data_IF_518510099983
#
_entry.id   IF_518510099983
#
_cell.length_a   1.000
_cell.length_b   1.000
_cell.length_c   1.000
_cell.angle_alpha   90.00
_cell.angle_beta   90.00
_cell.angle_gamma   90.00
#
_symmetry.space_group_name_H-M   'P 1'
#
loop_
_entity.id
_entity.type
_entity.pdbx_description
1 polymer ?
#
# COMPACT_ATOMS: atom_id res chain seq x y z
N UNK A 1 -8.35 0.15 5.56
CA UNK A 1 -9.36 -0.66 4.98
C UNK A 1 -9.00 -1.30 3.37
N UNK A 2 -8.14 -0.70 2.49
CA UNK A 2 -8.36 -1.35 1.14
C UNK A 2 -6.71 -2.59 0.89
N UNK A 3 -6.05 -2.25 1.82
CA UNK A 3 -4.97 -3.76 2.37
C UNK A 3 -6.05 -4.88 2.44
N UNK A 4 -6.83 -5.06 3.20
CA UNK A 4 -7.64 -6.20 3.91
C UNK A 4 -8.73 -6.64 2.57
N UNK A 5 -8.70 -5.78 1.67
CA UNK A 5 -9.52 -6.24 0.66
C UNK A 5 -8.37 -7.32 -0.44
N UNK A 6 -7.24 -6.73 -0.57
CA UNK A 6 -5.83 -7.06 -1.31
C UNK A 6 -5.64 -8.73 -0.89
N UNK A 7 -5.54 -8.58 0.63
CA UNK A 7 -4.99 -9.58 1.18
C UNK A 7 -6.11 -10.62 1.13
N UNK A 8 -7.48 -10.46 1.33
CA UNK A 8 -8.44 -11.17 0.77
C UNK A 8 -8.33 -12.16 -0.31
N UNK A 9 -7.92 -11.45 -1.84
CA UNK A 9 -8.10 -11.97 -2.99
C UNK A 9 -6.54 -12.59 -2.94
N UNK A 10 -5.87 -12.69 -2.44
CA UNK A 10 -4.31 -13.06 -2.16
C UNK A 10 -4.27 -14.66 -1.52
N UNK A 11 -5.48 -14.72 -0.35
CA UNK A 11 -6.05 -15.44 0.50
C UNK A 11 -6.58 -16.57 -0.81
N UNK A 12 -7.72 -16.28 -1.20
CA UNK A 12 -8.74 -16.43 -2.31
C UNK A 12 -7.43 -17.54 -3.28
N UNK A 13 -6.97 -16.22 -3.51
CA UNK A 13 -5.80 -17.24 -5.05
C UNK A 13 -5.23 -18.51 -4.99
N UNK A 14 -4.67 -18.26 -3.10
CA UNK A 14 -3.77 -19.31 -2.41
C UNK A 14 -4.84 -20.59 -1.91
N UNK A 15 -5.97 -20.39 -2.12
CA UNK A 15 -6.93 -21.48 -1.73
C UNK A 15 -7.19 -22.24 -2.99
N UNK A 16 -6.92 -21.23 -4.52
CA UNK A 16 -7.25 -22.30 -5.87
C UNK A 16 -5.85 -22.55 -6.07
N UNK A 17 -4.58 -22.21 -5.03
CA UNK A 17 -3.21 -22.98 -5.81
C UNK A 17 -3.39 -24.39 -5.24
N UNK A 18 -4.26 -25.14 -4.65
CA UNK A 18 -4.22 -26.41 -4.48
C UNK A 18 -5.33 -27.47 -5.31
N UNK A 19 -5.95 -26.66 -6.28
CA UNK A 19 -6.57 -27.30 -7.44
C UNK A 19 -5.39 -27.34 -8.58
N UNK A 20 -5.99 -28.92 -9.18
CA UNK A 20 -4.64 -29.14 -10.23
C UNK A 20 -5.96 -29.38 -11.25
N UNK A 21 -6.01 -29.08 -13.14
CA UNK A 21 -4.73 -28.08 -13.16
C UNK A 21 -5.53 -26.36 -12.23
N UNK A 22 -4.38 -25.43 -12.07
CA UNK A 22 -4.44 -24.05 -11.60
C UNK A 22 -6.02 -23.34 -12.52
N UNK A 23 -7.23 -22.88 -11.98
CA UNK A 23 -8.00 -22.77 -12.46
C UNK A 23 -8.12 -21.32 -13.12
N UNK A 24 -7.17 -20.65 -13.35
CA UNK A 24 -6.82 -19.39 -14.33
C UNK A 24 -5.92 -19.92 -15.67
N UNK A 25 -5.44 -21.21 -15.58
CA UNK A 25 -4.72 -21.62 -16.43
C UNK A 25 -5.31 -21.90 -17.85
N UNK A 26 -6.80 -22.56 -17.38
CA UNK A 26 -7.74 -22.96 -18.74
C UNK A 26 -8.58 -21.99 -18.95
N UNK A 27 -9.55 -21.62 -20.51
CA UNK A 27 -10.52 -21.62 -20.40
C UNK A 27 -11.40 -22.66 -20.75
N UNK A 28 -11.71 -23.34 -20.19
CA UNK A 28 -12.59 -24.56 -19.74
C UNK A 28 -13.45 -24.50 -18.82
N UNK A 29 -13.47 -23.13 -17.88
CA UNK A 29 -14.25 -23.05 -16.72
C UNK A 29 -15.63 -22.42 -16.64
N UNK A 30 -16.46 -22.29 -15.74
CA UNK A 30 -17.92 -21.95 -15.72
C UNK A 30 -17.94 -20.56 -16.28
N UNK A 31 -16.79 -19.55 -15.76
CA UNK A 31 -16.88 -18.15 -16.15
C UNK A 31 -16.56 -17.81 -16.90
N UNK A 32 -16.10 -18.31 -17.93
CA UNK A 32 -15.42 -18.57 -19.09
C UNK A 32 -16.09 -17.86 -20.19
N UNK A 33 -15.66 -17.19 -21.07
CA UNK A 33 -16.52 -17.05 -22.30
C UNK A 33 -15.99 -17.36 -23.84
N UNK A 34 -16.78 -17.44 -24.69
CA UNK A 34 -16.54 -18.38 -25.82
C UNK A 34 -14.83 -17.29 -26.54
N UNK A 35 -14.81 -15.99 -26.12
CA UNK A 35 -13.70 -14.74 -26.47
C UNK A 35 -12.57 -15.38 -26.09
N UNK A 36 -12.63 -16.28 -24.77
CA UNK A 36 -11.66 -16.72 -23.85
C UNK A 36 -10.12 -17.61 -24.76
N UNK A 37 -8.68 -16.63 -24.67
CA UNK A 37 -7.70 -17.15 -25.16
C UNK A 37 -6.49 -18.18 -24.07
N UNK A 38 -6.16 -19.15 -24.42
CA UNK A 38 -5.39 -19.34 -23.42
C UNK A 38 -4.29 -19.22 -24.41
N UNK A 39 -3.03 -18.50 -23.67
CA UNK A 39 -2.22 -17.66 -24.60
C UNK A 39 -0.76 -19.22 -24.32
N UNK A 40 -1.16 -19.79 -24.61
CA UNK A 40 -0.19 -21.10 -25.05
C UNK A 40 0.59 -20.87 -26.21
N UNK A 41 2.20 -21.01 -26.35
CA UNK A 41 2.79 -21.04 -27.84
C UNK A 41 2.16 -21.68 -28.47
N UNK A 42 1.46 -23.28 -28.42
CA UNK A 42 0.48 -23.62 -29.59
C UNK A 42 -0.92 -23.24 -30.48
N UNK A 43 -1.01 -22.21 -29.42
CA UNK A 43 -2.53 -21.27 -30.18
C UNK A 43 -1.73 -20.20 -30.98
N UNK A 44 -0.78 -19.84 -30.83
CA UNK A 44 0.15 -18.21 -31.55
C UNK A 44 0.80 -19.07 -33.10
N UNK A 45 1.17 -20.53 -33.17
CA UNK A 45 1.72 -21.33 -34.08
C UNK A 45 0.43 -21.17 -35.46
N UNK A 46 -0.83 -21.54 -34.44
CA UNK A 46 -2.23 -21.14 -35.73
C UNK A 46 -2.57 -20.31 -35.83
N UNK A 47 -2.18 -19.15 -34.78
CA UNK A 47 -2.51 -17.72 -35.31
C UNK A 47 -1.70 -16.69 -36.42
N UNK A 48 -0.25 -17.29 -36.28
CA UNK A 48 0.71 -16.87 -37.37
C UNK A 48 0.47 -17.60 -38.82
N UNK A 49 -0.04 -18.85 -38.50
CA UNK A 49 -0.48 -19.74 -39.45
C UNK A 49 -2.21 -19.28 -40.68
N UNK A 50 -2.84 -17.79 -40.04
CA UNK A 50 -3.63 -17.81 -39.86
C UNK A 50 -4.62 -18.27 -39.98
N UNK A 51 -4.99 -19.22 -38.96
CA UNK A 51 -6.22 -20.28 -39.00
C UNK A 51 -6.83 -19.63 -37.19
N UNK A 52 -6.12 -18.94 -36.55
CA UNK A 52 -7.00 -18.19 -35.62
C UNK A 52 -6.93 -16.44 -35.82
N UNK A 53 -8.00 -16.04 -35.78
CA UNK A 53 -7.92 -14.72 -35.68
C UNK A 53 -7.87 -14.06 -34.52
N UNK A 54 -7.20 -13.79 -34.02
CA UNK A 54 -6.73 -12.89 -32.63
C UNK A 54 -7.42 -11.46 -32.20
N UNK A 55 -8.19 -10.99 -32.21
CA UNK A 55 -8.37 -9.29 -31.97
C UNK A 55 -7.70 -9.01 -30.67
N UNK A 56 -7.13 -8.67 -30.45
CA UNK A 56 -6.16 -8.57 -28.62
C UNK A 56 -6.87 -7.09 -28.34
N UNK A 57 -7.86 -6.45 -29.04
CA UNK A 57 -8.61 -5.71 -28.10
C UNK A 57 -10.14 -6.27 -27.43
N UNK A 58 -10.10 -6.92 -28.24
CA UNK A 58 -12.00 -7.86 -27.93
C UNK A 58 -11.80 -9.03 -27.08
N UNK A 59 -10.44 -9.88 -27.18
CA UNK A 59 -9.94 -11.28 -26.53
C UNK A 59 -9.41 -10.84 -25.22
N UNK A 60 -9.57 -11.69 -24.42
CA UNK A 60 -9.14 -11.70 -22.88
C UNK A 60 -8.62 -13.08 -22.40
N UNK A 61 -7.62 -12.89 -22.12
CA UNK A 61 -6.65 -14.50 -21.30
C UNK A 61 -7.52 -14.52 -20.65
N UNK A 62 -7.32 -16.44 -20.28
CA UNK A 62 -8.10 -17.19 -19.37
C UNK A 62 -7.86 -16.69 -18.03
N UNK A 63 -6.85 -15.74 -17.57
CA UNK A 63 -6.34 -15.16 -16.32
C UNK A 63 -7.07 -13.87 -15.98
N UNK A 64 -7.09 -13.52 -17.30
CA UNK A 64 -8.01 -11.78 -17.55
C UNK A 64 -9.74 -12.25 -16.39
N UNK A 65 -9.90 -13.46 -17.36
CA UNK A 65 -11.21 -13.58 -17.39
C UNK A 65 -11.35 -14.60 -15.66
N UNK A 66 -10.67 -15.32 -15.14
CA UNK A 66 -10.36 -16.06 -13.78
C UNK A 66 -10.83 -14.61 -12.92
N UNK A 67 -9.78 -13.55 -13.19
CA UNK A 67 -10.04 -12.16 -12.06
C UNK A 67 -11.25 -11.27 -11.85
N UNK A 68 -11.92 -11.09 -13.65
CA UNK A 68 -12.98 -10.21 -13.27
C UNK A 68 -14.43 -11.27 -13.17
N UNK A 69 -14.39 -12.49 -13.70
CA UNK A 69 -15.58 -12.92 -13.77
C UNK A 69 -15.51 -14.18 -12.71
N UNK A 70 -14.58 -14.64 -12.28
CA UNK A 70 -14.33 -15.71 -11.10
C UNK A 70 -14.07 -15.57 -9.95
N UNK A 71 -12.99 -14.09 -10.03
CA UNK A 71 -13.21 -14.02 -8.42
C UNK A 71 -14.01 -12.61 -7.90
N UNK A 72 -13.99 -11.86 -9.45
CA UNK A 72 -14.69 -10.72 -8.61
C UNK A 72 -16.32 -10.80 -9.08
N UNK A 73 -16.43 -11.55 -10.15
CA UNK A 73 -18.03 -11.54 -10.81
C UNK A 73 -18.43 -10.13 -10.98
N UNK A 74 -17.62 -9.38 -11.86
CA UNK A 74 -17.51 -7.72 -11.96
C UNK A 74 -18.89 -7.20 -12.80
N UNK A 75 -19.61 -6.15 -11.88
CA UNK A 75 -20.71 -5.57 -12.45
C UNK A 75 -20.20 -4.87 -13.54
N UNK A 76 -21.49 -3.79 -13.92
CA UNK A 76 -20.40 -2.72 -14.93
C UNK A 76 -20.33 -1.82 -14.49
N UNK A 77 -20.97 -1.34 -13.25
CA UNK A 77 -20.06 -0.14 -12.55
C UNK A 77 -20.40 0.03 -10.92
N UNK A 78 -19.90 1.02 -10.42
CA UNK A 78 -20.90 1.29 -9.29
C UNK A 78 -21.75 1.86 -8.69
N UNK A 79 -22.66 2.10 -9.93
CA UNK A 79 -24.07 1.88 -9.56
C UNK A 79 -24.99 0.31 -9.41
N UNK A 80 -24.62 -0.63 -9.76
CA UNK A 80 -25.02 -1.67 -9.72
C UNK A 80 -23.62 -2.66 -8.72
N UNK A 81 -24.15 -2.41 -7.40
CA UNK A 81 -23.22 -2.90 -6.50
C UNK A 81 -23.63 -4.40 -6.78
N UNK A 82 -24.26 -4.93 -6.91
CA UNK A 82 -24.68 -6.43 -6.93
C UNK A 82 -24.60 -7.21 -5.91
N UNK A 83 -24.45 -8.82 -6.19
CA UNK A 83 -24.47 -9.33 -4.27
C UNK A 83 -23.46 -10.08 -4.39
N UNK A 84 -23.02 -10.07 -2.71
CA UNK A 84 -21.89 -10.04 -1.93
C UNK A 84 -21.06 -11.80 -2.66
N UNK A 85 -19.70 -11.61 -3.09
CA UNK A 85 -18.95 -12.75 -3.25
C UNK A 85 -18.80 -13.28 -2.25
N UNK A 86 -19.20 -14.41 -1.64
CA UNK A 86 -19.23 -15.77 -0.47
C UNK A 86 -17.97 -15.96 -0.24
N UNK A 87 -17.07 -16.31 -1.32
CA UNK A 87 -15.64 -16.78 -0.98
C UNK A 87 -14.99 -15.79 -0.75
N UNK A 88 -15.09 -14.63 -1.20
CA UNK A 88 -14.19 -13.71 -0.77
C UNK A 88 -14.58 -12.82 0.34
N UNK A 89 -16.15 -12.73 0.69
CA UNK A 89 -16.12 -12.21 2.32
C UNK A 89 -15.57 -13.05 3.50
N UNK A 90 -15.42 -14.47 2.80
CA UNK A 90 -15.14 -15.41 3.71
C UNK A 90 -13.11 -14.78 3.97
N UNK A 91 -12.50 -14.84 2.66
CA UNK A 91 -11.41 -14.71 2.88
C UNK A 91 -11.02 -13.46 3.74
N UNK A 92 -12.06 -12.69 3.40
CA UNK A 92 -11.78 -11.21 4.50
C UNK A 92 -12.08 -11.34 5.64
N UNK A 93 -12.98 -12.30 6.24
CA UNK A 93 -13.15 -12.81 7.33
C UNK A 93 -11.83 -12.91 8.23
N UNK A 94 -11.55 -14.26 7.32
CA UNK A 94 -10.02 -14.96 7.79
C UNK A 94 -8.90 -13.61 7.98
N UNK A 95 -8.87 -13.28 7.22
CA UNK A 95 -7.63 -12.11 7.05
C UNK A 95 -7.68 -10.96 7.96
N UNK A 96 -9.06 -10.81 8.48
CA UNK A 96 -9.26 -9.41 9.60
C UNK A 96 -8.91 -10.57 11.08
N UNK A 97 -9.55 -12.34 11.31
CA UNK A 97 -9.64 -12.75 12.32
C UNK A 97 -7.98 -12.92 12.69
N UNK A 98 -7.22 -13.06 11.35
CA UNK A 98 -5.75 -13.16 11.16
C UNK A 98 -5.08 -11.69 11.99
N UNK A 99 -5.73 -10.56 11.58
CA UNK A 99 -5.19 -9.12 11.77
C UNK A 99 -5.07 -9.05 13.88
N UNK A 100 -6.55 -9.46 14.09
CA UNK A 100 -6.75 -9.28 15.41
C UNK A 100 -5.91 -9.90 16.23
N UNK A 101 -5.55 -10.94 15.92
CA UNK A 101 -4.93 -12.17 16.71
C UNK A 101 -3.53 -11.90 17.08
N UNK A 102 -3.05 -11.50 15.52
CA UNK A 102 -1.57 -10.77 15.64
C UNK A 102 -1.43 -9.56 16.15
N UNK A 103 -2.30 -8.52 16.68
CA UNK A 103 -2.30 -7.46 17.43
C UNK A 103 -2.69 -7.11 18.86
N UNK A 104 -3.54 -8.51 19.32
CA UNK A 104 -4.03 -8.44 20.58
C UNK A 104 -3.91 -7.97 21.65
N UNK A 105 -2.35 -8.33 21.59
CA UNK A 105 -1.47 -8.09 22.81
C UNK A 105 -0.41 -7.09 22.54
N UNK A 106 -0.59 -6.07 21.30
CA UNK A 106 0.54 -5.26 20.69
C UNK A 106 1.77 -5.63 20.35
N UNK A 107 2.51 -4.89 20.57
CA UNK A 107 4.07 -4.49 20.41
C UNK A 107 4.65 -6.85 20.74
N UNK A 108 3.99 -6.90 21.80
CA UNK A 108 4.46 -8.05 22.63
C UNK A 108 4.21 -9.23 21.81
N UNK A 109 3.06 -9.21 20.82
CA UNK A 109 2.63 -10.29 20.33
C UNK A 109 3.40 -10.31 18.75
N UNK A 110 3.04 -9.10 17.90
CA UNK A 110 3.38 -8.23 16.93
C UNK A 110 4.53 -8.42 16.86
N UNK A 111 5.73 -8.41 17.65
CA UNK A 111 7.04 -8.85 17.94
C UNK A 111 7.31 -9.87 17.36
N UNK A 112 6.82 -10.69 17.81
CA UNK A 112 6.83 -11.92 18.04
C UNK A 112 6.36 -12.58 16.29
N UNK A 113 5.20 -12.55 15.61
CA UNK A 113 5.09 -13.21 14.55
C UNK A 113 5.37 -12.16 13.41
N UNK A 114 6.34 -11.13 13.44
CA UNK A 114 7.03 -10.62 13.20
C UNK A 114 8.25 -10.93 12.36
N UNK A 115 8.64 -12.01 13.64
CA UNK A 115 9.59 -12.70 13.30
C UNK A 115 9.79 -13.84 11.87
N UNK A 116 8.47 -14.48 11.60
CA UNK A 116 7.88 -15.02 10.92
C UNK A 116 7.52 -14.12 9.51
N UNK A 117 7.18 -13.41 9.56
CA UNK A 117 5.77 -12.82 8.78
C UNK A 117 6.92 -11.98 7.92
N UNK A 118 7.97 -11.43 8.71
CA UNK A 118 8.89 -10.19 7.77
C UNK A 118 10.18 -10.73 7.48
N UNK A 119 10.12 -12.25 7.74
CA UNK A 119 11.76 -12.52 6.79
C UNK A 119 11.37 -13.61 5.92
N UNK A 120 9.88 -14.12 6.36
CA UNK A 120 9.51 -15.59 5.24
C UNK A 120 9.44 -14.59 3.64
N UNK A 121 8.93 -13.85 3.46
CA UNK A 121 8.97 -12.94 2.18
C UNK A 121 10.33 -12.45 1.78
N UNK A 122 11.24 -12.95 2.45
CA UNK A 122 12.67 -12.05 1.77
C UNK A 122 13.24 -13.63 1.16
N UNK A 123 12.94 -14.97 1.93
CA UNK A 123 13.37 -15.93 1.56
C UNK A 123 12.67 -16.64 0.46
N UNK A 124 11.40 -16.34 0.24
CA UNK A 124 10.76 -16.18 -1.02
C UNK A 124 10.78 -15.55 -1.81
N UNK A 125 10.91 -14.05 -1.95
CA UNK A 125 11.62 -13.52 -2.91
C UNK A 125 13.15 -13.87 -3.65
N UNK A 126 14.32 -14.70 -2.38
CA UNK A 126 15.19 -15.30 -3.24
C UNK A 126 15.23 -16.09 -4.40
N UNK A 127 13.84 -17.14 -3.40
CA UNK A 127 13.66 -18.01 -4.61
C UNK A 127 13.07 -17.92 -5.73
N UNK A 128 11.82 -16.56 -5.94
CA UNK A 128 11.40 -16.16 -6.88
C UNK A 128 12.88 -15.48 -8.17
N UNK A 129 13.32 -14.78 -7.46
CA UNK A 129 14.32 -14.06 -8.18
C UNK A 129 15.16 -15.29 -9.14
N UNK A 130 16.10 -16.14 -8.30
CA UNK A 130 16.80 -17.19 -8.55
C UNK A 130 15.55 -18.02 -9.59
N UNK A 131 14.36 -18.67 -9.35
CA UNK A 131 13.73 -18.87 -10.58
C UNK A 131 13.17 -17.63 -11.69
N UNK A 132 13.66 -16.67 -11.71
CA UNK A 132 12.72 -16.06 -12.51
C UNK A 132 14.32 -15.21 -13.65
N UNK A 133 15.60 -15.31 -12.81
CA UNK A 133 16.70 -15.24 -13.61
C UNK A 133 16.92 -16.14 -14.40
N UNK A 134 16.28 -17.46 -13.87
CA UNK A 134 16.74 -18.86 -14.80
C UNK A 134 15.97 -19.47 -15.81
N UNK A 135 14.58 -18.60 -15.94
CA UNK A 135 13.72 -18.40 -16.98
C UNK A 135 13.86 -18.26 -18.56
N UNK A 136 13.89 -18.31 -19.41
CA UNK A 136 14.11 -18.21 -20.78
C UNK A 136 13.85 -16.89 -21.30
N UNK A 137 14.50 -16.05 -21.55
CA UNK A 137 13.91 -14.60 -22.04
C UNK A 137 13.91 -13.92 -20.67
N UNK A 138 14.72 -13.88 -19.70
CA UNK A 138 14.56 -12.85 -18.73
C UNK A 138 14.97 -12.28 -18.50
N UNK A 139 16.41 -11.99 -19.25
CA UNK A 139 17.07 -11.19 -19.73
C UNK A 139 16.41 -9.96 -20.79
N UNK A 140 15.29 -9.73 -21.43
CA UNK A 140 14.53 -9.43 -21.73
C UNK A 140 14.07 -8.26 -20.76
N UNK A 141 13.50 -9.02 -20.02
CA UNK A 141 13.29 -8.21 -18.64
C UNK A 141 13.69 -7.59 -17.91
N UNK A 142 15.04 -8.14 -17.32
CA UNK A 142 16.48 -7.41 -16.73
C UNK A 142 16.62 -6.06 -17.53
N UNK A 143 16.67 -6.39 -18.74
CA UNK A 143 16.98 -5.17 -19.60
C UNK A 143 15.94 -4.05 -19.76
N UNK A 144 14.77 -4.17 -19.95
CA UNK A 144 13.56 -3.22 -19.62
C UNK A 144 13.15 -2.10 -18.56
N UNK A 145 13.89 -3.32 -17.36
CA UNK A 145 13.60 -2.97 -16.13
C UNK A 145 14.92 -1.53 -15.85
N UNK A 146 16.30 -2.08 -16.09
CA UNK A 146 17.22 -1.20 -16.26
C UNK A 146 17.76 -0.04 -17.34
N UNK A 147 16.96 -0.28 -18.47
CA UNK A 147 17.70 0.29 -19.22
C UNK A 147 17.11 2.04 -19.19
N UNK A 148 18.34 2.44 -19.63
CA UNK A 148 18.20 4.18 -19.03
C UNK A 148 17.92 4.74 -20.25
N UNK A 149 16.36 5.70 -19.80
CA UNK A 149 15.98 6.78 -20.79
C UNK A 149 16.37 8.05 -20.13
N UNK A 150 17.78 8.71 -20.19
CA UNK A 150 17.70 9.97 -19.71
C UNK A 150 16.55 11.25 -20.10
N UNK A 151 15.91 11.17 -21.15
CA UNK A 151 14.54 12.14 -21.66
C UNK A 151 13.56 12.29 -20.63
N UNK A 152 13.30 11.46 -19.81
CA UNK A 152 12.45 10.89 -18.90
C UNK A 152 13.05 11.72 -17.85
N UNK A 153 14.22 12.39 -17.67
CA UNK A 153 14.34 12.95 -16.27
C UNK A 153 13.66 14.32 -16.60
N UNK A 154 13.50 14.85 -17.71
CA UNK A 154 13.15 15.93 -17.70
C UNK A 154 11.56 15.90 -17.59
N UNK A 155 10.92 14.87 -17.49
CA UNK A 155 9.53 14.97 -17.26
C UNK A 155 9.36 14.93 -15.94
N UNK A 156 8.30 15.93 -15.23
CA UNK A 156 8.20 16.20 -14.47
C UNK A 156 7.55 14.93 -13.35
N UNK A 157 6.17 14.96 -14.07
CA UNK A 157 6.08 13.62 -13.59
C UNK A 157 6.63 12.41 -13.23
N UNK A 158 7.54 11.96 -13.64
CA UNK A 158 8.49 11.24 -13.14
C UNK A 158 8.99 11.57 -11.78
N UNK A 159 9.59 12.95 -11.34
CA UNK A 159 9.91 13.05 -10.02
C UNK A 159 8.39 12.88 -8.92
N UNK A 160 7.57 13.44 -9.83
CA UNK A 160 6.00 13.50 -8.89
C UNK A 160 6.01 11.78 -7.90
N UNK A 161 5.89 10.80 -9.17
CA UNK A 161 5.52 10.00 -9.10
C UNK A 161 6.74 8.92 -8.00
N UNK A 162 8.11 9.52 -8.23
CA UNK A 162 8.88 9.07 -7.00
C UNK A 162 8.92 9.98 -5.69
N UNK A 163 8.55 10.76 -5.65
CA UNK A 163 8.35 11.76 -4.41
C UNK A 163 7.08 10.69 -3.68
N UNK A 164 5.85 11.03 -4.53
CA UNK A 164 5.11 9.89 -3.79
C UNK A 164 5.55 8.76 -3.44
N UNK A 165 6.18 7.26 -4.32
CA UNK A 165 6.76 5.90 -4.02
C UNK A 165 7.27 6.08 -2.63
N UNK A 166 8.33 6.90 -2.73
CA UNK A 166 9.39 6.95 -1.33
C UNK A 166 8.34 7.34 -0.35
N UNK A 167 7.22 8.66 -0.19
CA UNK A 167 6.93 8.54 1.13
C UNK A 167 5.49 7.66 1.38
N UNK A 168 5.04 6.88 0.36
CA UNK A 168 4.22 5.76 0.82
C UNK A 168 5.54 4.30 0.84
N UNK A 169 5.98 3.77 0.74
CA UNK A 169 6.97 2.88 0.73
C UNK A 169 7.85 3.01 1.92
N UNK A 170 7.69 3.96 2.33
CA UNK A 170 8.43 4.13 4.11
C UNK A 170 7.17 4.14 4.98
N UNK A 171 6.08 4.85 4.65
CA UNK A 171 4.81 5.16 4.99
C UNK A 171 5.44 6.28 6.22
N UNK A 172 6.04 7.49 5.73
CA UNK A 172 6.06 8.54 6.37
C UNK A 172 4.73 9.29 6.37
N UNK A 173 4.47 10.16 7.35
CA UNK A 173 3.27 11.20 7.67
C UNK A 173 2.32 10.10 7.90
N UNK A 174 2.12 8.89 8.45
CA UNK A 174 1.23 7.85 8.65
C UNK A 174 1.51 7.93 10.11
N UNK A 175 2.08 7.97 10.96
CA UNK A 175 1.97 8.09 12.33
C UNK A 175 2.47 6.38 12.50
N UNK A 176 2.86 6.38 11.85
CA UNK A 176 3.09 4.54 12.05
C UNK A 176 4.38 4.51 12.50
N UNK A 177 5.58 5.10 11.85
CA UNK A 177 7.08 4.91 12.20
C UNK A 177 6.88 6.44 13.59
N UNK A 178 6.21 6.85 14.16
CA UNK A 178 5.94 7.58 15.81
C UNK A 178 5.94 7.03 16.40
N UNK A 179 5.22 6.08 16.31
CA UNK A 179 4.02 4.96 17.37
C UNK A 179 4.95 4.03 17.52
N UNK A 180 5.68 3.27 16.50
CA UNK A 180 6.91 2.39 16.31
C UNK A 180 8.13 2.30 17.14
N UNK A 181 8.86 3.52 17.29
CA UNK A 181 9.65 4.09 17.28
C UNK A 181 9.16 5.00 18.99
N UNK A 182 7.96 4.66 19.74
CA UNK A 182 7.48 5.13 21.19
C UNK A 182 7.65 4.02 22.01
N UNK A 183 7.99 2.75 21.65
CA UNK A 183 8.08 1.91 21.93
C UNK A 183 9.69 1.70 22.25
N UNK A 184 10.27 2.04 21.62
CA UNK A 184 12.14 1.91 21.12
C UNK A 184 12.42 2.34 22.96
N UNK A 185 13.71 2.01 23.31
CA UNK A 185 13.94 2.35 24.52
C UNK A 185 14.91 3.89 24.19
N UNK A 186 14.76 4.67 25.28
CA UNK A 186 15.37 6.03 25.24
C UNK A 186 16.45 6.61 24.76
N UNK A 187 17.61 5.57 25.38
CA UNK A 187 18.76 5.34 24.63
C UNK A 187 19.62 5.11 23.57
N UNK A 188 18.12 4.32 22.54
CA UNK A 188 18.03 3.57 21.28
C UNK A 188 18.75 4.30 20.36
N UNK A 189 19.56 3.79 19.15
CA UNK A 189 20.08 4.44 18.07
C UNK A 189 19.49 4.82 16.93
N UNK A 190 18.72 5.54 17.30
CA UNK A 190 17.34 5.80 16.14
C UNK A 190 18.41 6.42 14.58
N UNK A 191 19.44 7.11 14.85
CA UNK A 191 19.76 7.30 13.71
C UNK A 191 20.17 6.17 12.77
N UNK A 192 20.90 5.05 13.91
CA UNK A 192 21.55 4.19 12.80
C UNK A 192 20.59 3.03 12.46
N UNK A 193 19.37 3.23 12.97
CA UNK A 193 17.91 2.35 12.43
C UNK A 193 17.56 3.10 11.59
N UNK A 194 17.11 4.26 11.33
CA UNK A 194 16.88 5.29 10.55
C UNK A 194 17.26 4.88 8.72
N UNK A 195 18.80 5.07 9.35
CA UNK A 195 19.63 4.84 7.94
C UNK A 195 19.37 3.12 6.90
N UNK A 196 19.30 2.29 8.46
CA UNK A 196 18.98 1.05 8.04
C UNK A 196 17.59 0.61 7.42
N UNK A 197 16.73 1.54 7.84
CA UNK A 197 15.44 1.03 7.61
C UNK A 197 15.28 1.03 6.08
N UNK A 198 16.07 2.80 5.52
CA UNK A 198 16.15 3.38 4.38
C UNK A 198 16.54 2.46 3.08
N UNK A 199 18.45 1.99 3.95
CA UNK A 199 18.64 1.23 2.59
C UNK A 199 18.12 -0.55 2.66
N UNK A 200 17.41 -0.95 3.71
CA UNK A 200 16.91 -2.06 3.35
C UNK A 200 15.19 -2.10 2.52
N UNK A 201 14.69 -1.07 2.81
CA UNK A 201 13.46 -1.01 2.20
C UNK A 201 13.42 -1.08 0.44
N UNK A 202 14.68 0.22 0.37
CA UNK A 202 15.06 0.16 -1.25
C UNK A 202 15.87 -0.66 -1.72
N UNK A 203 16.36 -1.45 -1.00
CA UNK A 203 17.32 -2.44 -1.41
C UNK A 203 16.22 -3.79 -2.04
N UNK A 204 15.69 -3.96 -0.67
CA UNK A 204 14.08 -4.75 -1.26
C UNK A 204 13.33 -4.79 -2.20
N UNK A 205 12.74 -2.99 -2.71
CA UNK A 205 11.98 -2.93 -3.88
C UNK A 205 13.35 -3.28 -5.10
N UNK A 206 14.35 -2.43 -5.17
CA UNK A 206 14.99 -2.88 -5.90
C UNK A 206 15.44 -4.61 -6.42
N UNK A 207 15.37 -5.25 -5.90
CA UNK A 207 15.74 -6.66 -5.68
C UNK A 207 14.36 -7.23 -6.26
N UNK A 208 13.62 -7.22 -5.95
CA UNK A 208 11.70 -7.15 -6.44
C UNK A 208 11.33 -6.61 -7.91
N UNK A 209 12.27 -5.38 -7.97
CA UNK A 209 12.18 -5.33 -9.51
C UNK A 209 12.87 -6.28 -10.50
N UNK A 210 13.39 -7.05 -9.83
CA UNK A 210 14.38 -8.02 -10.67
C UNK A 210 13.19 -9.52 -10.85
N UNK A 211 12.82 -9.74 -9.79
CA UNK A 211 12.32 -11.18 -9.58
C UNK A 211 10.94 -10.48 -10.30
N UNK A 212 10.16 -9.29 -10.42
CA UNK A 212 9.18 -9.21 -10.94
C UNK A 212 9.25 -9.16 -13.24
N UNK A 213 10.43 -8.22 -13.20
CA UNK A 213 10.95 -7.74 -14.25
C UNK A 213 11.40 -9.37 -15.17
N UNK A 214 12.23 -10.34 -14.58
CA UNK A 214 12.90 -11.22 -15.42
C UNK A 214 11.48 -12.26 -15.37
N UNK A 215 10.60 -12.48 -14.33
CA UNK A 215 9.30 -13.18 -14.89
C UNK A 215 8.19 -12.70 -15.83
N UNK A 216 8.46 -11.51 -16.00
CA UNK A 216 7.43 -10.38 -17.53
C UNK A 216 8.52 -10.61 -18.30
N UNK A 217 9.73 -10.96 -18.91
CA UNK A 217 10.35 -10.99 -19.36
C UNK A 217 10.33 -12.42 -19.99
N UNK A 218 9.91 -13.41 -19.21
CA UNK A 218 9.46 -14.93 -19.48
C UNK A 218 8.25 -14.76 -19.88
N UNK A 219 7.70 -14.10 -19.77
CA UNK A 219 6.08 -13.96 -20.08
C UNK A 219 6.02 -13.33 -21.14
N UNK A 220 6.87 -12.42 -21.83
CA UNK A 220 6.72 -11.96 -22.94
C UNK A 220 7.81 -12.99 -23.93
N UNK A 221 8.51 -13.59 -23.93
CA UNK A 221 9.40 -14.38 -25.15
C UNK A 221 8.39 -15.59 -25.02
N UNK A 222 7.83 -16.23 -23.94
CA UNK A 222 7.01 -17.38 -24.76
C UNK A 222 5.52 -17.09 -24.97
N UNK A 223 5.06 -15.52 -25.19
CA UNK A 223 3.88 -15.16 -25.31
C UNK A 223 4.03 -14.68 -27.10
N UNK A 224 5.94 -14.58 -27.12
CA UNK A 224 6.21 -13.62 -28.28
C UNK A 224 5.76 -11.89 -28.41
N UNK A 225 5.70 -11.55 -27.62
CA UNK A 225 4.79 -9.99 -27.28
C UNK A 225 6.38 -9.14 -26.60
N UNK A 226 5.71 -7.96 -27.42
CA UNK A 226 7.07 -6.87 -26.64
C UNK A 226 6.31 -6.75 -24.63
N UNK A 227 7.17 -6.26 -24.14
CA UNK A 227 6.72 -6.19 -22.87
C UNK A 227 6.27 -5.73 -22.08
N UNK A 228 6.35 -4.44 -22.98
CA UNK A 228 5.66 -3.29 -22.49
C UNK A 228 3.74 -3.76 -22.63
N UNK A 229 3.68 -4.58 -23.44
CA UNK A 229 1.84 -4.91 -23.03
C UNK A 229 1.41 -6.02 -22.39
N UNK A 230 2.74 -6.20 -21.77
CA UNK A 230 2.48 -7.67 -20.60
C UNK A 230 2.78 -6.80 -19.29
N UNK A 231 3.41 -5.25 -19.12
CA UNK A 231 3.20 -5.03 -17.63
C UNK A 231 1.80 -4.54 -17.48
N UNK A 232 1.54 -4.69 -16.23
CA UNK A 232 0.06 -4.18 -15.91
C UNK A 232 0.76 -3.47 -14.76
N UNK A 233 -0.13 -2.27 -14.05
CA UNK A 233 0.01 -1.30 -12.86
C UNK A 233 -1.40 -2.35 -11.57
N UNK A 234 -0.66 -1.35 -10.49
CA UNK A 234 -1.73 -1.78 -9.45
C UNK A 234 -2.12 -3.26 -9.35
N UNK A 235 -3.15 -3.81 -8.46
CA UNK A 235 -3.59 -5.41 -8.45
C UNK A 235 -3.59 -5.84 -10.06
N UNK A 236 -3.31 -5.28 -11.06
CA UNK A 236 -4.03 -5.97 -12.32
C UNK A 236 -2.22 -6.96 -12.22
N UNK A 237 -1.21 -6.24 -11.78
CA UNK A 237 0.15 -6.87 -12.01
C UNK A 237 0.14 -7.94 -11.11
N UNK A 238 -0.43 -8.13 -9.73
CA UNK A 238 -0.24 -9.33 -9.01
C UNK A 238 -1.48 -10.39 -9.53
N UNK A 239 -2.68 -9.84 -9.28
CA UNK A 239 -3.34 -11.02 -9.81
C UNK A 239 -3.73 -11.43 -11.49
N UNK A 240 -3.39 -10.54 -12.23
CA UNK A 240 -3.24 -11.07 -13.63
C UNK A 240 -2.15 -11.17 -14.22
N UNK A 241 -1.13 -10.71 -14.43
CA UNK A 241 0.20 -10.25 -15.27
C UNK A 241 1.20 -12.04 -14.75
N UNK A 242 1.31 -11.81 -13.08
CA UNK A 242 2.05 -12.51 -12.34
C UNK A 242 1.11 -13.94 -12.17
N UNK A 243 0.36 -14.09 -12.08
CA UNK A 243 -0.39 -15.47 -12.41
C UNK A 243 -0.46 -16.00 -13.47
N UNK A 244 -0.76 -15.31 -14.55
CA UNK A 244 -0.75 -15.47 -15.88
C UNK A 244 1.18 -16.08 -16.42
N UNK A 245 2.10 -15.31 -15.92
CA UNK A 245 3.66 -16.11 -16.01
C UNK A 245 3.77 -16.95 -15.63
N UNK A 246 3.26 -17.50 -13.75
CA UNK A 246 3.37 -18.58 -13.32
C UNK A 246 2.89 -19.85 -14.02
N UNK A 247 1.48 -19.52 -14.07
CA UNK A 247 1.05 -20.41 -15.13
C UNK A 247 1.74 -21.08 -16.43
N UNK A 248 2.67 -20.19 -16.91
CA UNK A 248 3.39 -21.09 -17.80
C UNK A 248 4.93 -21.85 -17.50
N UNK A 249 5.28 -21.60 -16.53
CA UNK A 249 5.98 -21.81 -15.83
C UNK A 249 6.09 -23.67 -15.04
N UNK A 250 7.08 -24.66 -15.15
CA UNK A 250 6.85 -26.13 -15.02
C UNK A 250 6.64 -26.00 -13.35
N UNK A 251 5.69 -26.65 -12.64
CA UNK A 251 5.24 -27.10 -11.61
C UNK A 251 4.40 -25.80 -10.92
N UNK A 252 3.46 -25.07 -11.63
CA UNK A 252 2.58 -23.80 -11.75
C UNK A 252 2.48 -23.30 -9.95
N UNK A 253 1.48 -24.83 -9.77
CA UNK A 253 1.13 -25.00 -7.84
C UNK A 253 2.21 -24.09 -7.29
N UNK A 254 3.41 -24.53 -7.53
CA UNK A 254 3.90 -24.17 -6.27
C UNK A 254 4.67 -22.86 -6.31
N UNK A 255 5.08 -22.19 -7.31
CA UNK A 255 5.13 -20.98 -7.48
C UNK A 255 4.14 -20.05 -7.26
N UNK A 256 2.92 -20.39 -7.68
CA UNK A 256 1.85 -19.59 -7.49
C UNK A 256 1.37 -19.66 -5.71
N UNK A 257 1.59 -20.59 -4.74
CA UNK A 257 1.43 -20.76 -3.42
C UNK A 257 2.53 -20.00 -3.08
N UNK A 258 3.60 -20.17 -3.03
CA UNK A 258 4.47 -19.11 -2.65
C UNK A 258 4.64 -17.67 -3.14
N UNK A 259 4.50 -17.24 -4.48
CA UNK A 259 3.70 -15.73 -4.20
C UNK A 259 2.91 -15.11 -3.70
N UNK A 260 1.42 -16.04 -3.06
CA UNK A 260 0.32 -15.45 -2.58
C UNK A 260 0.50 -15.86 -1.21
N UNK A 261 1.28 -16.73 -0.95
CA UNK A 261 2.07 -16.77 0.74
C UNK A 261 2.97 -15.47 0.97
N UNK A 262 4.04 -15.13 0.31
CA UNK A 262 4.50 -13.86 -0.17
C UNK A 262 3.64 -12.38 -0.07
N UNK A 263 2.61 -12.30 -0.97
CA UNK A 263 1.64 -11.19 -1.24
C UNK A 263 0.74 -11.35 0.24
N UNK A 264 0.27 -12.23 0.40
CA UNK A 264 -0.67 -12.35 1.59
C UNK A 264 0.34 -11.73 3.09
N UNK A 265 1.27 -12.11 3.07
CA UNK A 265 2.50 -11.90 4.50
C UNK A 265 3.25 -10.21 4.56
N UNK A 266 3.57 -9.73 3.13
CA UNK A 266 3.68 -8.73 3.35
C UNK A 266 2.36 -7.32 3.10
N UNK A 267 1.32 -8.18 2.91
CA UNK A 267 0.32 -7.00 3.42
C UNK A 267 -0.20 -7.29 4.70
N UNK A 268 0.13 -8.57 5.45
CA UNK A 268 -0.44 -8.46 6.88
C UNK A 268 0.34 -7.60 7.89
N UNK A 269 1.27 -7.64 7.56
CA UNK A 269 2.47 -6.83 8.48
C UNK A 269 1.94 -4.93 8.24
N UNK A 270 1.86 -4.65 7.28
CA UNK A 270 1.38 -3.59 6.54
C UNK A 270 0.14 -2.96 7.65
N UNK A 271 -1.04 -3.80 7.37
CA UNK A 271 -2.35 -3.79 8.29
C UNK A 271 -1.86 -3.65 9.87
N UNK A 272 -1.02 -4.88 10.29
CA UNK A 272 -0.68 -4.78 11.56
C UNK A 272 -0.03 -3.62 12.37
N UNK A 273 0.70 -2.95 11.44
CA UNK A 273 1.53 -1.57 11.96
C UNK A 273 0.40 -0.21 11.33
N UNK A 274 -0.15 -0.51 10.88
CA UNK A 274 -1.56 0.38 10.60
C UNK A 274 -2.63 0.93 12.09
N UNK A 275 -3.04 -0.99 12.27
CA UNK A 275 -3.83 -1.29 13.14
C UNK A 275 -2.99 -0.92 14.79
N UNK A 276 -1.91 -0.94 14.58
CA UNK A 276 -1.31 -0.59 16.07
C UNK A 276 -0.95 1.01 16.36
N UNK A 277 -0.78 1.61 15.50
CA UNK A 277 -0.63 2.80 14.64
C UNK A 277 -1.84 3.99 15.63
N UNK A 278 -3.38 2.60 14.91
CA UNK A 278 -4.34 3.45 15.64
C UNK A 278 -4.92 3.39 17.36
N UNK A 279 -4.82 2.13 17.43
CA UNK A 279 -4.77 1.62 18.80
C UNK A 279 -3.98 2.54 19.91
N UNK A 280 -3.06 2.34 19.58
CA UNK A 280 -1.95 3.07 20.36
C UNK A 280 -2.40 4.47 20.64
N UNK A 281 -2.64 5.14 19.80
CA UNK A 281 -3.15 6.74 19.44
C UNK A 281 -4.23 6.91 20.44
N UNK A 282 -5.35 6.09 20.49
CA UNK A 282 -6.66 5.44 21.05
C UNK A 282 -6.55 5.98 22.40
N UNK A 283 -5.01 5.05 23.03
CA UNK A 283 -4.78 4.00 24.44
C UNK A 283 -3.85 5.63 24.82
N UNK A 284 -3.42 6.27 24.08
CA UNK A 284 -3.02 7.64 24.66
C UNK A 284 -3.63 8.78 24.76
N UNK A 285 -4.54 8.79 24.16
CA UNK A 285 -5.69 9.76 24.08
C UNK A 285 -6.33 9.60 25.54
N UNK A 286 -7.27 8.35 25.76
CA UNK A 286 -7.61 7.88 26.95
C UNK A 286 -6.97 7.21 27.87
N UNK A 287 -6.18 7.73 28.32
CA UNK A 287 -5.37 6.11 29.25
C UNK A 287 -5.51 5.68 30.49
N UNK A 288 -6.25 6.91 31.44
CA UNK A 288 -7.28 6.18 31.92
C UNK A 288 -8.20 4.62 32.20
N UNK A 289 -9.22 5.05 30.82
CA UNK A 289 -9.91 4.08 30.44
C UNK A 289 -9.29 2.45 29.56
N UNK A 290 -8.48 3.10 28.82
CA UNK A 290 -8.31 2.31 27.50
C UNK A 290 -6.28 0.97 28.36
N UNK A 291 -6.23 1.22 29.03
CA UNK A 291 -4.97 0.84 29.75
C UNK A 291 -5.43 -0.09 30.78
N UNK A 292 -6.50 -0.39 31.12
CA UNK A 292 -7.06 -1.39 31.96
C UNK A 292 -6.90 -2.93 31.11
N UNK A 293 -6.79 -4.01 32.04
CA UNK A 293 -6.76 -5.49 31.27
C UNK A 293 -8.02 -5.76 30.09
N UNK A 294 -7.72 -6.16 29.90
CA UNK A 294 -8.48 -6.69 28.50
C UNK A 294 -9.12 -5.27 27.74
N UNK A 295 -9.56 -4.32 28.15
CA UNK A 295 -10.15 -3.07 26.91
C UNK A 295 -9.49 -2.88 26.15
N UNK A 296 -7.73 -2.53 25.58
CA UNK A 296 -7.26 -2.44 23.96
C UNK A 296 -7.82 -3.92 23.70
N UNK A 297 -8.05 -4.98 23.95
CA UNK A 297 -8.45 -6.08 23.25
C UNK A 297 -9.72 -6.17 23.12
N UNK A 298 -10.65 -5.46 24.07
CA UNK A 298 -12.07 -5.35 23.77
C UNK A 298 -12.42 -4.56 22.87
N UNK A 299 -11.20 -3.41 22.72
CA UNK A 299 -11.38 -2.11 21.56
C UNK A 299 -11.24 -2.77 20.04
N UNK A 300 -10.22 -3.39 19.93
CA UNK A 300 -9.68 -3.86 18.85
C UNK A 300 -10.85 -4.98 17.95
N UNK A 301 -11.51 -5.83 18.86
CA UNK A 301 -12.40 -6.71 18.08
C UNK A 301 -13.20 -5.59 17.69
N UNK A 302 -13.96 -4.93 18.41
CA UNK A 302 -15.11 -3.87 17.71
C UNK A 302 -14.69 -3.21 16.95
N UNK A 303 -13.31 -2.41 16.47
CA UNK A 303 -12.87 -1.70 15.80
C UNK A 303 -12.74 -2.65 14.44
N UNK A 304 -12.13 -3.98 14.75
CA UNK A 304 -11.55 -5.04 13.24
C UNK A 304 -13.27 -5.23 13.26
N UNK A 305 -14.29 -5.88 13.64
CA UNK A 305 -16.00 -6.00 13.36
C UNK A 305 -16.75 -4.95 12.53
N UNK A 306 -16.16 -3.53 12.85
CA UNK A 306 -16.69 -2.31 12.49
C UNK A 306 -15.94 -2.29 10.75
N UNK A 307 -14.82 -2.59 10.83
CA UNK A 307 -14.19 -2.33 9.52
C UNK A 307 -14.07 -3.14 8.47
N UNK A 308 -14.74 -4.69 8.81
CA UNK A 308 -15.09 -5.57 8.10
C UNK A 308 -16.55 -5.25 7.69
N UNK A 309 -17.16 -4.69 8.80
CA UNK A 309 -19.06 -4.54 8.53
C UNK A 309 -18.47 -3.95 6.63
N UNK A 310 -17.83 -2.53 7.14
CA UNK A 310 -17.94 -1.58 5.85
C UNK A 310 -17.78 -1.90 4.72
N UNK A 311 -16.40 -2.94 4.85
CA UNK A 311 -15.66 -3.69 3.61
C UNK A 311 -16.24 -4.46 3.24
N UNK A 312 -17.54 -5.25 4.07
CA UNK A 312 -18.57 -6.16 2.91
C UNK A 312 -18.72 -5.56 1.78
N UNK A 313 -19.13 -4.24 2.01
CA UNK A 313 -19.19 -3.41 0.37
C UNK A 313 -18.37 -3.64 -0.45
N UNK A 314 -16.95 -3.62 -0.17
CA UNK A 314 -15.70 -4.18 -1.07
C UNK A 314 -15.95 -5.45 -1.56
N UNK A 315 -16.49 -6.32 -1.27
CA UNK A 315 -16.66 -7.77 -1.53
C UNK A 315 -17.86 -8.09 -2.67
N UNK A 316 -18.69 -7.21 -2.83
CA UNK A 316 -19.21 -6.98 -4.02
C UNK A 316 -19.02 -7.28 -5.37
N UNK A 317 -19.91 -7.59 -6.42
CA UNK A 317 -19.76 -7.68 -7.54
C UNK A 317 -19.50 -5.99 -8.38
N UNK A 318 -19.82 -5.01 -8.03
CA UNK A 318 -19.50 -3.79 -8.11
C UNK A 318 -18.36 -3.37 -6.86
N UNK A 319 -17.63 -4.19 -5.71
CA UNK A 319 -16.61 -3.94 -4.90
C UNK A 319 -15.60 -3.44 -5.49
N UNK A 320 -14.87 -3.85 -6.24
CA UNK A 320 -13.66 -3.38 -6.98
C UNK A 320 -13.88 -2.00 -7.87
N UNK A 321 -14.60 -1.52 -8.10
CA UNK A 321 -15.17 0.16 -8.37
C UNK A 321 -15.12 1.13 -7.25
N UNK A 322 -15.66 0.32 -6.14
CA UNK A 322 -15.31 1.31 -4.41
C UNK A 322 -14.00 0.64 -4.05
N UNK A 323 -12.93 -0.42 -4.48
CA UNK A 323 -11.89 -0.42 -3.76
C UNK A 323 -11.15 0.55 -4.78
N UNK A 324 -10.87 0.89 -5.83
CA UNK A 324 -10.57 2.46 -7.34
C UNK A 324 -10.63 3.50 -6.94
N UNK A 325 -12.23 3.51 -6.22
CA UNK A 325 -12.54 5.29 -6.18
C UNK A 325 -12.04 5.63 -4.76
N UNK A 326 -11.67 4.43 -3.23
CA UNK A 326 -11.21 4.37 -2.30
C UNK A 326 -9.87 4.79 -2.55
N UNK A 327 -9.08 3.99 -3.37
CA UNK A 327 -7.64 3.79 -3.47
C UNK A 327 -7.34 5.27 -4.40
N UNK A 328 -7.95 5.80 -5.46
CA UNK A 328 -7.59 6.85 -6.14
C UNK A 328 -7.76 8.20 -5.27
N UNK A 329 -8.74 8.25 -4.52
CA UNK A 329 -8.80 9.48 -3.50
C UNK A 329 -8.74 9.41 -2.31
N UNK A 330 -8.88 7.98 -1.62
CA UNK A 330 -8.56 7.58 -0.13
C UNK A 330 -7.13 7.59 0.16
N UNK A 331 -6.04 7.14 -0.64
CA UNK A 331 -5.02 6.90 -0.39
C UNK A 331 -4.28 7.52 -1.88
N UNK A 332 -4.45 8.81 -1.82
CA UNK A 332 -3.97 10.19 -2.71
C UNK A 332 -2.80 10.27 -1.78
N UNK A 333 -1.34 10.27 -3.24
CA UNK A 333 -0.61 11.31 -2.73
C UNK A 333 -0.54 12.75 -2.28
N UNK A 334 -1.51 13.33 -2.74
CA UNK A 334 -2.02 14.79 -2.40
C UNK A 334 -1.96 14.95 -1.22
N UNK A 335 -2.89 14.12 -0.44
CA UNK A 335 -3.25 13.82 1.04
C UNK A 335 -1.78 13.55 1.73
N UNK A 336 -0.97 12.62 1.77
CA UNK A 336 0.57 12.29 2.18
C UNK A 336 1.15 13.60 2.32
N UNK A 337 1.30 14.29 0.99
CA UNK A 337 1.85 15.88 1.06
C UNK A 337 1.39 16.89 2.13
N UNK A 338 0.54 16.96 1.97
CA UNK A 338 -0.02 18.22 2.88
C UNK A 338 0.57 17.65 4.53
N UNK A 339 0.04 16.31 4.88
CA UNK A 339 0.61 16.32 6.24
C UNK A 339 1.97 16.14 6.07
N UNK A 340 2.81 15.50 5.30
CA UNK A 340 4.31 15.67 5.32
C UNK A 340 4.54 17.16 5.43
N UNK A 341 3.99 17.61 4.48
CA UNK A 341 4.55 19.58 4.32
C UNK A 341 3.94 19.96 6.41
N UNK A 342 2.70 19.56 6.93
CA UNK A 342 2.63 20.31 8.35
C UNK A 342 3.59 19.40 9.29
N UNK A 343 4.00 18.39 8.70
CA UNK A 343 4.86 17.91 9.89
C UNK A 343 6.69 18.22 10.05
N UNK A 344 6.61 18.85 8.45
CA UNK A 344 7.97 19.73 8.55
C UNK A 344 8.14 21.04 9.28
N UNK A 345 6.64 21.41 8.45
CA UNK A 345 6.36 22.74 9.41
C UNK A 345 6.76 22.70 10.79
N UNK A 346 6.04 21.70 11.62
CA UNK A 346 5.91 21.60 12.70
C UNK A 346 7.41 21.19 13.71
N UNK A 347 7.74 20.53 12.69
CA UNK A 347 9.24 19.50 13.35
C UNK A 347 10.12 21.11 13.27
N UNK A 348 10.60 21.49 11.79
CA UNK A 348 11.49 22.13 11.44
C UNK A 348 11.63 23.71 11.86
N UNK A 349 10.70 24.49 12.01
CA UNK A 349 10.31 25.65 12.36
C UNK A 349 9.56 26.15 13.52
N UNK A 350 8.58 25.40 13.61
CA UNK A 350 7.42 25.26 15.06
C UNK A 350 8.42 24.82 16.22
N UNK A 351 8.56 23.61 16.21
CA UNK A 351 9.33 23.20 17.47
C UNK A 351 11.14 23.52 17.33
N UNK A 352 11.27 23.32 15.95
CA UNK A 352 12.97 24.19 15.83
C UNK A 352 13.62 22.98 15.52
N UNK A 353 14.23 22.62 14.53
CA UNK A 353 14.98 21.91 14.12
C UNK A 353 16.51 21.42 15.08
N UNK A 354 16.94 22.76 15.67
CA UNK A 354 18.09 22.10 16.54
C UNK A 354 17.69 21.92 17.43
N UNK A 355 17.01 22.04 18.26
CA UNK A 355 16.52 21.37 19.25
C UNK A 355 16.00 20.07 19.05
N UNK A 356 15.80 19.35 17.72
CA UNK A 356 15.81 17.75 17.55
C UNK A 356 16.45 17.87 17.41
N UNK A 357 17.79 18.27 16.52
CA UNK A 357 19.40 17.59 16.86
C UNK A 357 19.85 17.39 18.12
N UNK A 358 19.52 18.16 19.06
CA UNK A 358 19.93 18.15 21.02
C UNK A 358 19.43 17.34 21.17
N UNK A 359 18.08 16.91 20.81
CA UNK A 359 17.10 15.63 21.50
C UNK A 359 18.17 14.18 21.11
N UNK A 360 18.21 14.10 19.62
CA UNK A 360 18.50 13.02 19.06
C UNK A 360 20.41 13.26 19.51
N UNK A 361 21.22 13.94 19.68
CA UNK A 361 22.64 13.88 20.29
C UNK A 361 22.53 13.23 21.84
N UNK A 362 21.44 13.80 22.69
CA UNK A 362 20.63 13.37 23.73
C UNK A 362 20.87 11.93 23.95
N UNK A 363 19.83 11.43 22.86
CA UNK A 363 19.47 10.02 22.86
C UNK A 363 20.63 8.80 22.38
N UNK A 364 21.11 9.66 21.40
CA UNK A 364 21.93 8.53 20.37
C UNK A 364 23.65 8.66 20.52
N UNK A 365 24.36 9.86 21.42
CA UNK A 365 25.28 10.29 21.68
C UNK A 365 25.93 11.03 20.35
N UNK A 366 25.51 11.33 19.45
CA UNK A 366 25.61 11.82 18.33
C UNK A 366 24.94 12.63 17.48
N UNK A 367 25.41 13.56 17.36
CA UNK A 367 24.57 15.00 16.74
C UNK A 367 24.47 14.55 15.24
N UNK A 368 23.15 14.97 14.70
CA UNK A 368 23.10 14.43 12.95
C UNK A 368 23.86 15.42 12.33
N UNK A 369 23.81 15.08 11.37
CA UNK A 369 24.57 16.06 10.21
C UNK A 369 23.92 16.59 9.90
N UNK A 370 24.01 18.09 9.15
CA UNK A 370 23.43 19.38 8.87
C UNK A 370 23.14 19.28 7.63
N UNK A 371 22.97 18.43 7.22
CA UNK A 371 22.15 18.03 5.70
C UNK A 371 20.65 17.58 6.36
N UNK A 372 20.74 17.33 7.57
CA UNK A 372 19.21 16.26 8.11
C UNK A 372 18.54 17.83 8.32
N UNK A 373 19.33 18.94 9.23
CA UNK A 373 18.46 20.08 9.71
C UNK A 373 18.08 20.89 8.43
N UNK A 374 18.76 21.06 7.11
CA UNK A 374 18.81 21.39 5.77
C UNK A 374 17.75 20.82 5.38
N UNK A 375 17.36 19.64 5.48
CA UNK A 375 16.08 18.41 4.84
C UNK A 375 14.94 18.91 5.77
N UNK A 376 15.13 19.13 6.88
CA UNK A 376 13.70 19.11 7.63
C UNK A 376 13.45 20.75 7.44
N UNK A 377 14.51 21.36 7.31
CA UNK A 377 13.85 23.17 7.57
C UNK A 377 13.38 23.08 5.99
N UNK A 378 14.38 23.07 4.51
CA UNK A 378 14.21 23.55 3.85
C UNK A 378 13.47 22.98 2.70
N UNK A 379 14.38 21.63 2.15
CA UNK A 379 14.43 20.93 0.97
C UNK A 379 13.11 19.75 1.08
N UNK A 380 12.79 19.68 1.75
CA UNK A 380 11.55 18.49 1.93
C UNK A 380 9.63 19.26 1.65
N UNK A 381 9.98 20.37 2.73
CA UNK A 381 8.85 21.14 2.57
C UNK A 381 8.84 21.99 0.97
N UNK A 382 9.40 22.03 0.65
CA UNK A 382 9.83 22.72 -0.75
C UNK A 382 9.27 21.59 -1.87
N UNK A 383 10.15 20.68 -2.04
CA UNK A 383 9.63 19.32 -2.62
C UNK A 383 7.99 18.97 -2.32
N UNK A 384 7.74 18.75 -1.40
CA UNK A 384 6.40 18.68 -1.04
C UNK A 384 5.57 19.59 -1.15
N UNK A 385 5.60 21.05 -1.17
CA UNK A 385 5.09 22.02 -1.94
C UNK A 385 4.55 21.88 -3.10
N UNK A 386 5.34 21.86 -4.21
CA UNK A 386 5.90 21.91 -5.15
C UNK A 386 5.35 19.97 -6.03
N UNK A 387 5.13 19.38 -5.54
CA UNK A 387 4.68 18.19 -5.65
C UNK A 387 3.05 18.45 -5.62
N UNK A 388 3.10 18.44 -4.68
CA UNK A 388 1.42 19.05 -3.85
C UNK A 388 0.89 19.87 -4.70
N UNK A 389 1.50 20.95 -5.56
CA UNK A 389 0.86 21.95 -6.02
C UNK A 389 0.84 21.65 -7.66
N UNK A 390 1.81 20.30 -8.20
CA UNK A 390 1.54 19.75 -9.37
C UNK A 390 0.11 18.45 -9.26
N UNK A 391 0.21 18.16 -7.99
CA UNK A 391 -0.79 17.21 -8.07
C UNK A 391 -2.20 17.64 -8.43
N UNK A 392 -2.54 19.00 -8.20
CA UNK A 392 -3.50 19.50 -8.61
C UNK A 392 -3.98 20.05 -10.05
N UNK A 393 -2.49 20.61 -10.37
CA UNK A 393 -2.52 20.88 -11.98
C UNK A 393 -2.63 19.64 -12.79
N UNK A 394 -1.91 18.36 -12.89
CA UNK A 394 -2.14 17.38 -13.77
C UNK A 394 -3.73 16.37 -12.94
N UNK A 395 -4.15 17.14 -12.26
CA UNK A 395 -5.48 16.29 -11.83
C UNK A 395 -6.15 16.09 -12.91
N UNK A 396 -6.47 14.51 -13.30
CA UNK A 396 -7.10 13.71 -13.97
C UNK A 396 -8.90 12.82 -13.59
N UNK A 397 -9.88 13.11 -13.79
CA UNK A 397 -10.94 12.69 -12.99
C UNK A 397 -10.23 10.75 -13.26
N UNK A 398 -10.82 10.38 -12.30
CA UNK A 398 -11.02 8.77 -12.10
C UNK A 398 -11.66 7.94 -12.94
N UNK A 399 -11.03 6.88 -13.83
CA UNK A 399 -11.57 6.49 -15.28
C UNK A 399 -11.41 4.73 -14.81
N UNK A 400 -12.36 4.14 -14.97
CA UNK A 400 -11.89 2.65 -14.95
C UNK A 400 -11.41 2.35 -16.48
N UNK A 401 -10.69 0.72 -16.28
CA UNK A 401 -10.65 -0.18 -17.38
C UNK A 401 -11.68 0.12 -18.52
N UNK A 402 -11.39 -0.18 -19.70
CA UNK A 402 -12.80 0.28 -20.48
C UNK A 402 -12.86 0.97 -20.99
N UNK A 403 -13.11 2.40 -20.63
CA UNK A 403 -13.39 3.75 -20.61
C UNK A 403 -14.66 4.05 -20.12
N UNK A 404 -15.23 3.11 -18.91
CA UNK A 404 -15.89 3.40 -17.72
C UNK A 404 -15.74 4.66 -17.46
N UNK A 405 -16.43 5.56 -16.89
CA UNK A 405 -16.27 6.90 -16.51
C UNK A 405 -17.23 7.08 -14.96
N UNK A 406 -17.18 7.08 -14.08
CA UNK A 406 -17.46 7.61 -12.48
C UNK A 406 -18.80 8.51 -12.70
N UNK A 407 -20.04 7.95 -11.60
CA UNK A 407 -20.92 8.87 -11.84
C UNK A 407 -20.60 10.55 -11.23
N UNK A 408 -20.97 11.24 -11.25
CA UNK A 408 -20.85 12.50 -10.05
C UNK A 408 -20.52 12.67 -8.93
N UNK A 409 -21.78 11.60 -8.39
CA UNK A 409 -21.98 11.60 -6.89
C UNK A 409 -20.56 10.96 -6.70
N UNK A 410 -20.03 9.91 -7.52
CA UNK A 410 -18.79 9.13 -7.24
C UNK A 410 -17.65 10.23 -6.68
N UNK A 411 -17.50 10.75 -7.81
CA UNK A 411 -16.51 11.92 -7.59
C UNK A 411 -16.39 12.71 -6.45
N UNK A 412 -17.98 13.12 -5.95
CA UNK A 412 -17.84 14.10 -4.99
C UNK A 412 -17.68 13.41 -3.87
N UNK A 413 -18.20 12.07 -3.60
CA UNK A 413 -17.61 11.33 -2.40
C UNK A 413 -16.27 10.82 -2.21
N UNK A 414 -15.64 10.73 -3.78
CA UNK A 414 -14.13 10.88 -3.71
C UNK A 414 -13.19 12.27 -2.82
N UNK A 415 -13.65 13.24 -3.31
CA UNK A 415 -13.46 14.33 -3.04
C UNK A 415 -13.69 14.43 -1.15
N UNK A 416 -14.75 14.29 -0.91
CA UNK A 416 -14.85 14.35 0.58
C UNK A 416 -14.19 13.35 1.17
N UNK A 417 -13.76 11.73 0.47
CA UNK A 417 -12.75 10.91 1.19
C UNK A 417 -11.24 11.99 1.42
N UNK A 418 -11.20 12.50 0.52
CA UNK A 418 -9.51 12.43 0.37
C UNK A 418 -9.36 13.91 1.52
N UNK A 419 -10.86 14.42 1.65
CA UNK A 419 -10.58 15.90 2.31
C UNK A 419 -10.77 15.65 4.00
N UNK A 420 -11.23 14.62 4.23
CA UNK A 420 -11.67 13.82 5.79
C UNK A 420 -10.55 13.83 6.07
N UNK A 421 -9.17 13.81 6.02
CA UNK A 421 -7.74 13.41 6.52
C UNK A 421 -7.37 14.69 6.52
N UNK A 422 -7.74 15.60 5.30
CA UNK A 422 -6.57 17.47 5.32
C UNK A 422 -7.39 18.00 6.86
N UNK A 423 -8.91 18.31 6.40
CA UNK A 423 -9.31 18.98 7.29
C UNK A 423 -9.37 18.66 8.39
N UNK A 424 -9.39 18.26 9.36
CA UNK A 424 -9.08 17.86 11.02
C UNK A 424 -8.02 18.65 11.27
N UNK A 425 -7.09 18.85 10.30
CA UNK A 425 -5.79 19.42 10.50
C UNK A 425 -6.03 20.56 11.13
N UNK A 426 -6.13 21.89 10.12
CA UNK A 426 -6.71 23.22 10.31
C UNK A 426 -7.94 23.13 11.38
N UNK A 427 -8.67 22.36 11.19
CA UNK A 427 -9.49 22.90 12.21
C UNK A 427 -8.61 22.42 13.78
N UNK A 428 -8.09 21.40 14.17
CA UNK A 428 -7.68 21.07 15.46
C UNK A 428 -7.03 22.44 15.77
N UNK A 429 -6.16 23.08 14.78
CA UNK A 429 -5.77 24.11 14.93
C UNK A 429 -5.91 25.18 15.81
N UNK A 430 -7.21 25.63 15.07
CA UNK A 430 -8.28 26.57 15.47
C UNK A 430 -9.32 26.51 16.42
N UNK A 431 -9.47 25.23 16.92
CA UNK A 431 -10.44 24.87 17.92
C UNK A 431 -9.42 24.99 19.37
N UNK A 432 -8.28 24.31 19.25
CA UNK A 432 -6.96 24.73 20.12
C UNK A 432 -6.63 26.35 20.24
N UNK A 433 -6.64 27.43 19.30
CA UNK A 433 -6.55 28.51 19.26
C UNK A 433 -7.74 29.27 20.32
N UNK A 434 -8.83 28.90 19.77
CA UNK A 434 -10.56 29.40 20.73
C UNK A 434 -10.55 29.24 22.04
N UNK A 435 -9.74 27.61 22.05
CA UNK A 435 -9.80 26.98 23.35
C UNK A 435 -9.27 27.47 24.69
N UNK A 436 -8.33 27.42 24.12
CA UNK A 436 -6.62 27.72 25.07
C UNK A 436 -6.74 29.58 25.37
N UNK A 437 -6.83 29.53 26.90
CA UNK A 437 -7.20 31.25 27.33
C UNK A 437 -5.95 31.55 27.22
N UNK A 438 -5.56 33.00 27.31
CA UNK A 438 -5.03 34.11 27.13
C UNK A 438 -4.70 34.91 25.95
N UNK A 439 -3.34 35.84 25.68
CA UNK A 439 -3.16 36.72 24.87
C UNK A 439 -2.14 36.55 24.20
N UNK A 440 -2.70 36.47 22.62
CA UNK A 440 -1.67 35.99 21.12
C UNK A 440 -0.37 36.76 21.23
N UNK A 441 0.05 37.88 22.30
CA UNK A 441 1.50 38.12 22.61
C UNK A 441 2.82 37.10 23.33
N UNK A 442 1.52 36.53 24.76
CA UNK A 442 2.24 36.00 25.43
C UNK A 442 2.51 34.46 25.20
N UNK A 443 1.72 34.05 24.07
CA UNK A 443 1.44 32.99 23.07
C UNK A 443 2.76 32.64 22.36
N UNK A 444 3.33 34.24 21.68
CA UNK A 444 4.90 33.93 21.11
C UNK A 444 5.99 33.47 22.05
N UNK A 445 5.64 34.08 23.15
CA UNK A 445 6.84 34.13 23.45
C UNK A 445 7.08 32.51 24.66
N UNK A 446 5.75 31.67 24.55
CA UNK A 446 5.67 29.86 25.19
C UNK A 446 5.85 28.92 23.97
N UNK A 447 6.56 29.45 22.54
CA UNK A 447 6.30 28.64 21.65
C UNK A 447 5.37 27.41 21.57
N UNK A 448 4.09 28.20 21.11
CA UNK A 448 2.77 27.47 21.04
C UNK A 448 2.39 26.50 19.54
N UNK A 449 3.77 27.00 18.45
CA UNK A 449 3.34 26.09 17.75
C UNK A 449 3.84 24.41 17.95
N UNK A 450 4.35 24.05 19.24
CA UNK A 450 4.54 23.41 19.80
C UNK A 450 3.51 22.20 20.84
N UNK A 451 2.56 23.43 21.05
CA UNK A 451 1.15 23.34 21.99
C UNK A 451 0.07 22.89 21.05
N UNK A 452 -0.51 23.67 19.52
CA UNK A 452 -1.51 23.63 18.70
C UNK A 452 -0.78 22.41 17.87
N UNK A 453 -0.02 21.34 18.07
CA UNK A 453 0.57 20.26 17.55
C UNK A 453 0.64 19.17 18.57
N UNK A 454 0.94 18.99 19.70
CA UNK A 454 0.77 18.69 21.05
C UNK A 454 -0.96 17.93 22.06
N UNK A 455 -0.78 16.75 21.33
CA UNK A 455 -2.11 16.01 22.67
C UNK A 455 -1.58 16.06 23.58
N UNK A 456 -2.80 15.61 24.58
CA UNK A 456 -2.76 17.15 25.85
C UNK A 456 -1.52 16.72 26.63
N UNK A 457 -1.26 17.42 27.35
CA UNK A 457 -0.07 17.37 28.35
C UNK A 457 -1.07 16.64 29.26
N UNK A 458 -0.63 15.02 30.03
CA UNK A 458 -0.94 14.82 31.58
C UNK A 458 -0.63 15.86 32.38
N UNK A 459 -1.76 15.51 32.93
CA UNK A 459 -2.04 16.29 33.91
C UNK A 459 -1.40 15.66 35.35
N UNK A 460 -0.16 15.90 35.55
CA UNK A 460 0.91 16.08 36.41
C UNK A 460 0.00 16.42 37.61
N UNK A 461 -0.97 15.40 38.24
CA UNK A 461 -1.73 15.21 39.80
C UNK A 461 -0.93 14.94 40.40
N UNK A 462 0.22 15.11 41.20
CA UNK A 462 0.23 14.87 42.49
C UNK A 462 -0.45 15.33 43.41
N UNK A 463 -0.71 15.13 44.99
CA UNK A 463 0.04 15.32 45.96
C UNK A 463 1.15 14.21 46.19
#
# INVERSE_FOLDING_TARGET
ILYTIALAWALLYLIYCFRDPLPWATCSNPWNTDRCVELTSANRTAVDSGNLTVNWTSDKSSVSEFWERGVLSMSRGIEELGTVQWELLLCLLASWVACYFCIWKGVRSTGKVVYFTALFPYVMLAILLVRGLTLPGAMQGVIYYLYPDPYRLADLQVWLEACTQVLFSYGVASGTLITLGSYNKVKNNCYRDSLWLCALNSCTSFVAGFAVFSSLGFMAHEQAMPIDKVVQSGPGLAFIAFPQAIAMMPLPQLWAACFFIMLFLLGLDTVFAGLETLTSSVIDMFPGQMRRPWRREIFLIFFCSFCFIIQISLTTQGGVYLFQLLDYYGANGACILFVCLVECVAVGWAFGADRICDMVEDMTGQRPWHIFKLCWRYIIPLICMACFICSFLDYQPLTSGGGYAYPDWAYRLGWVIALSSVVPVPIGAVVKIYLTEGTLSVWRSCGILLNILSFPRVLKNSP
#
